data_IF_460246685467
#
_entry.id   IF_460246685467
#
_cell.length_a   1.000
_cell.length_b   1.000
_cell.length_c   1.000
_cell.angle_alpha   90.00
_cell.angle_beta   90.00
_cell.angle_gamma   90.00
#
_symmetry.space_group_name_H-M   'P 1'
#
loop_
_entity.id
_entity.type
_entity.pdbx_description
1 polymer ?
#
# COMPACT_ATOMS: atom_id res chain seq x y z
N UNK A 1 -26.86 -2.55 1.72
CA UNK A 1 -27.36 -2.26 2.61
C UNK A 1 -25.74 -1.99 3.85
N UNK A 2 -24.83 -0.58 3.96
CA UNK A 2 -24.20 -0.71 4.46
C UNK A 2 -24.03 -0.60 5.93
N UNK A 3 -23.63 -1.67 6.68
CA UNK A 3 -24.23 -1.44 7.70
C UNK A 3 -23.14 -0.59 8.33
N UNK A 4 -23.19 0.15 8.71
CA UNK A 4 -22.25 1.63 10.02
C UNK A 4 -21.94 1.20 10.98
N UNK A 5 -20.60 0.36 11.16
CA UNK A 5 -20.91 -0.10 12.16
C UNK A 5 -20.27 0.92 13.62
N UNK A 6 -21.23 1.11 14.27
CA UNK A 6 -21.11 2.48 15.51
C UNK A 6 -19.62 1.77 16.05
N UNK A 7 -18.63 2.54 16.03
CA UNK A 7 -17.69 2.30 17.14
C UNK A 7 -18.13 3.50 18.54
N UNK A 8 -18.17 2.84 19.99
CA UNK A 8 -17.86 3.49 21.47
C UNK A 8 -16.58 3.91 21.12
N UNK A 9 -15.88 5.08 20.54
CA UNK A 9 -14.71 5.03 20.77
C UNK A 9 -14.26 5.33 22.64
N UNK A 10 -14.06 4.53 22.44
CA UNK A 10 -13.76 4.64 24.93
C UNK A 10 -11.94 5.19 24.68
N UNK A 11 -11.58 6.01 24.77
CA UNK A 11 -10.34 7.18 24.87
C UNK A 11 -9.55 6.85 25.58
N UNK A 12 -8.84 5.53 25.36
CA UNK A 12 -7.75 5.72 26.16
C UNK A 12 -6.46 6.17 25.79
N UNK A 13 -6.36 6.70 26.44
CA UNK A 13 -4.80 7.83 25.97
C UNK A 13 -3.41 7.17 25.58
N UNK A 14 -2.81 7.08 24.93
CA UNK A 14 -1.86 6.68 24.63
C UNK A 14 -0.80 6.81 25.32
N UNK A 15 -0.49 6.40 26.33
CA UNK A 15 0.67 6.26 27.09
C UNK A 15 1.73 5.32 26.71
N UNK A 16 2.44 5.09 26.56
CA UNK A 16 3.74 4.19 26.63
C UNK A 16 3.54 2.93 27.17
N UNK A 17 2.48 2.54 28.40
CA UNK A 17 1.97 1.78 28.98
C UNK A 17 0.76 1.23 28.05
N UNK A 18 0.18 0.96 27.07
CA UNK A 18 -1.13 0.81 27.48
C UNK A 18 -0.90 0.62 25.31
N UNK A 19 -0.78 -0.27 24.56
CA UNK A 19 -1.47 -0.27 23.28
C UNK A 19 -2.38 -0.05 22.95
N UNK A 20 -2.83 0.76 22.05
CA UNK A 20 -4.02 0.86 21.03
C UNK A 20 -4.03 0.01 20.27
N UNK A 21 -4.95 -1.34 20.43
CA UNK A 21 -5.46 -2.45 19.20
C UNK A 21 -6.28 -1.72 18.78
N UNK A 22 -5.76 -2.08 16.75
CA UNK A 22 -6.21 -1.38 15.55
C UNK A 22 -7.69 -2.43 15.32
N UNK A 23 -8.92 -2.21 15.22
CA UNK A 23 -10.27 -3.48 15.17
C UNK A 23 -9.88 -4.23 13.50
N UNK A 24 -8.79 -4.82 13.55
CA UNK A 24 -8.02 -5.34 12.31
C UNK A 24 -7.68 -6.81 12.49
N UNK A 25 -8.45 -8.18 12.02
CA UNK A 25 -8.21 -9.57 12.29
C UNK A 25 -7.14 -9.94 10.83
N UNK A 26 -5.82 -10.84 11.32
CA UNK A 26 -5.15 -10.78 10.07
C UNK A 26 -4.40 -9.80 9.82
N UNK A 27 -4.07 -8.53 10.37
CA UNK A 27 -2.97 -8.17 9.69
C UNK A 27 -1.55 -8.90 9.73
N UNK A 28 -1.10 -8.22 8.95
CA UNK A 28 0.14 -8.89 8.38
C UNK A 28 1.21 -7.72 7.95
N UNK A 29 1.01 -6.88 7.82
CA UNK A 29 2.11 -5.83 7.52
C UNK A 29 1.35 -4.51 7.46
N UNK A 30 2.37 -3.37 8.33
CA UNK A 30 1.34 -2.13 8.30
C UNK A 30 2.51 -0.89 7.76
N UNK A 31 2.05 -0.15 7.08
CA UNK A 31 2.95 1.17 6.81
C UNK A 31 2.32 2.01 7.10
N UNK A 32 3.41 3.30 7.94
CA UNK A 32 2.37 4.36 8.06
C UNK A 32 2.90 5.53 7.70
N UNK A 33 1.84 6.69 7.32
CA UNK A 33 2.57 7.86 6.30
C UNK A 33 1.42 9.06 6.65
N UNK A 34 2.26 10.39 6.09
CA UNK A 34 1.87 11.25 6.64
C UNK A 34 1.19 11.93 5.05
N UNK A 35 -0.22 12.55 5.44
CA UNK A 35 -0.66 13.75 4.34
C UNK A 35 0.11 14.83 4.34
N UNK A 36 -0.54 15.25 3.37
CA UNK A 36 -0.31 16.76 3.45
C UNK A 36 -1.30 17.58 4.56
N UNK A 37 -0.60 18.62 5.31
CA UNK A 37 -0.92 19.10 6.70
C UNK A 37 -0.66 18.22 7.76
N UNK A 38 -0.24 17.04 7.75
CA UNK A 38 0.13 16.71 8.88
C UNK A 38 -0.70 15.45 9.68
N UNK A 39 -1.66 15.37 8.75
CA UNK A 39 -2.43 13.97 9.22
C UNK A 39 -1.78 12.82 8.74
N UNK A 40 -1.81 12.03 10.33
CA UNK A 40 -1.06 10.75 10.17
C UNK A 40 -2.07 9.19 9.82
N UNK A 41 -1.50 8.59 8.96
CA UNK A 41 -2.39 7.24 8.40
C UNK A 41 -1.17 6.47 8.52
N UNK A 42 -2.28 4.74 8.77
CA UNK A 42 -1.97 3.73 8.75
C UNK A 42 -2.94 2.79 7.72
N UNK A 43 -1.72 1.86 6.73
CA UNK A 43 -2.32 1.18 5.52
C UNK A 43 -2.19 -0.26 6.70
N UNK A 44 -2.65 -1.07 6.70
CA UNK A 44 -3.13 -2.23 7.10
C UNK A 44 -2.62 -3.50 6.16
N UNK A 45 -2.08 -4.02 5.69
CA UNK A 45 -2.35 -5.29 5.19
C UNK A 45 -2.78 -6.27 5.56
N UNK A 46 -4.06 -6.95 5.10
CA UNK A 46 -4.79 -8.12 5.76
C UNK A 46 -4.31 -9.42 4.84
N UNK A 47 -3.54 -10.57 5.55
CA UNK A 47 -3.55 -11.42 4.81
C UNK A 47 -4.49 -12.39 6.03
N UNK A 48 -5.32 -13.69 5.31
CA UNK A 48 -6.08 -13.90 6.33
C UNK A 48 -6.01 -15.77 5.77
N UNK A 49 -5.62 -16.35 6.95
CA UNK A 49 -5.64 -17.76 6.24
C UNK A 49 -5.75 -18.86 4.96
N UNK A 50 -4.57 -19.03 4.75
CA UNK A 50 -4.13 -19.49 3.05
C UNK A 50 -5.14 -20.49 2.67
N UNK A 51 -5.50 -21.48 4.11
CA UNK A 51 -5.76 -22.86 3.10
C UNK A 51 -7.14 -22.44 4.05
N UNK A 52 -7.97 -21.59 4.59
CA UNK A 52 -9.75 -21.78 4.50
C UNK A 52 -10.43 -21.11 3.58
N UNK A 53 -9.82 -20.64 2.48
CA UNK A 53 -10.87 -19.29 1.55
C UNK A 53 -11.09 -18.02 1.74
N UNK A 54 -10.80 -17.40 3.23
CA UNK A 54 -10.72 -16.52 3.16
C UNK A 54 -9.72 -15.21 3.38
N UNK A 55 -9.63 -15.39 1.80
CA UNK A 55 -8.59 -15.10 0.49
C UNK A 55 -8.65 -13.60 0.58
N UNK A 56 -10.49 -12.85 0.20
CA UNK A 56 -11.25 -11.87 0.05
C UNK A 56 -10.89 -11.08 1.56
N UNK A 57 -9.93 -10.94 1.88
CA UNK A 57 -9.78 -10.03 3.28
C UNK A 57 -9.36 -8.66 2.63
N UNK A 58 -10.33 -7.50 2.79
CA UNK A 58 -9.53 -6.19 2.42
C UNK A 58 -8.80 -6.15 3.23
N UNK A 59 -7.68 -5.18 2.91
CA UNK A 59 -6.87 -4.41 3.91
C UNK A 59 -7.66 -3.03 4.31
N UNK A 60 -6.77 -2.37 4.94
CA UNK A 60 -7.58 -1.31 6.13
C UNK A 60 -6.78 0.09 5.81
N UNK A 61 -6.85 1.18 5.71
CA UNK A 61 -6.56 2.90 6.01
C UNK A 61 -7.60 2.92 6.81
N UNK A 62 -6.56 3.54 7.90
CA UNK A 62 -6.84 4.15 8.97
C UNK A 62 -6.28 5.29 9.50
N UNK A 63 -7.48 6.49 10.08
CA UNK A 63 -6.82 7.91 9.96
C UNK A 63 -6.43 7.70 11.54
N UNK A 64 -5.20 8.71 11.81
CA UNK A 64 -5.12 8.99 13.24
C UNK A 64 -5.01 10.16 13.64
N UNK A 65 -5.55 10.51 14.35
CA UNK A 65 -5.28 12.28 14.90
C UNK A 65 -5.93 12.74 16.13
N UNK A 66 -5.63 13.64 16.88
CA UNK A 66 -6.29 13.98 18.58
C UNK A 66 -7.67 14.48 18.77
N UNK A 67 -8.41 13.71 20.03
CA UNK A 67 -10.29 14.35 19.81
C UNK A 67 -9.86 15.12 20.23
N UNK A 68 -10.96 16.48 19.87
CA UNK A 68 -11.31 17.74 19.90
C UNK A 68 -11.15 18.26 21.55
N UNK A 69 -10.29 18.32 21.91
CA UNK A 69 -10.48 19.60 23.30
C UNK A 69 -10.97 21.13 22.75
N UNK A 70 -11.44 21.82 23.76
CA UNK A 70 -12.30 22.50 23.27
C UNK A 70 -12.06 24.45 23.19
N UNK A 71 -10.43 24.17 21.96
CA UNK A 71 -10.58 24.97 21.23
C UNK A 71 -10.19 24.90 20.20
N UNK A 72 -8.81 24.03 19.97
CA UNK A 72 -8.86 23.89 18.18
C UNK A 72 -8.78 22.27 18.33
N UNK A 73 -9.25 21.34 17.31
CA UNK A 73 -8.46 20.37 16.81
C UNK A 73 -9.21 19.50 15.81
N UNK A 74 -8.29 19.17 14.81
CA UNK A 74 -8.02 19.08 13.23
C UNK A 74 -8.77 17.48 12.62
N UNK A 75 -10.55 17.41 12.59
CA UNK A 75 -11.15 16.56 12.14
C UNK A 75 -12.27 16.83 11.01
N UNK A 76 -12.06 18.22 11.03
CA UNK A 76 -13.54 18.55 10.36
C UNK A 76 -14.10 17.80 9.06
N UNK A 77 -13.15 17.14 8.38
CA UNK A 77 -13.85 16.61 7.05
C UNK A 77 -14.77 15.65 7.03
N UNK A 78 -15.08 14.92 7.83
CA UNK A 78 -15.66 13.67 7.64
C UNK A 78 -17.28 13.31 8.75
N UNK A 79 -17.36 14.05 9.19
CA UNK A 79 -18.80 14.00 10.20
C UNK A 79 -18.66 12.80 10.91
N UNK A 80 -17.48 12.60 11.52
CA UNK A 80 -17.44 11.90 12.63
C UNK A 80 -17.86 12.17 14.06
N UNK A 81 -18.51 12.00 14.61
CA UNK A 81 -19.55 12.27 16.38
C UNK A 81 -18.72 11.98 16.83
N UNK A 82 -18.49 13.02 17.59
CA UNK A 82 -17.82 13.64 19.00
C UNK A 82 -16.96 12.22 19.31
N UNK A 83 -15.48 11.89 19.22
CA UNK A 83 -15.21 11.05 20.73
C UNK A 83 -14.59 12.08 21.10
N UNK A 84 -15.46 12.92 22.22
CA UNK A 84 -15.18 13.99 23.34
C UNK A 84 -14.48 12.64 24.55
N UNK A 85 -13.59 13.10 24.13
CA UNK A 85 -12.62 12.92 25.73
C UNK A 85 -11.63 13.66 26.19
N UNK A 86 -12.32 14.26 26.98
CA UNK A 86 -11.66 15.16 28.28
C UNK A 86 -10.03 15.38 28.13
N UNK A 87 -9.13 14.51 27.62
CA UNK A 87 -8.01 14.25 28.14
C UNK A 87 -6.87 14.00 26.71
N UNK A 88 -7.35 14.82 25.50
CA UNK A 88 -6.15 14.84 24.65
C UNK A 88 -5.40 13.76 24.00
N UNK A 89 -5.97 12.42 23.91
CA UNK A 89 -5.09 11.20 23.44
C UNK A 89 -5.48 10.71 22.16
N UNK A 90 -4.27 10.54 21.48
CA UNK A 90 -4.39 10.01 20.63
C UNK A 90 -5.91 8.96 19.99
N UNK A 91 -6.68 9.25 19.12
CA UNK A 91 -7.43 8.66 18.53
C UNK A 91 -7.36 8.13 17.29
N UNK A 92 -8.09 6.71 16.85
CA UNK A 92 -8.07 6.28 15.23
C UNK A 92 -9.55 5.45 14.42
N UNK A 93 -9.46 5.98 13.43
CA UNK A 93 -10.49 5.78 12.78
C UNK A 93 -10.47 4.96 11.33
N UNK A 94 -10.99 4.14 11.74
CA UNK A 94 -11.19 3.47 9.55
C UNK A 94 -11.57 4.83 8.56
N UNK A 95 -10.48 4.79 8.10
CA UNK A 95 -10.46 5.47 7.11
C UNK A 95 -11.21 5.19 5.89
N UNK A 96 -10.47 4.23 5.22
CA UNK A 96 -11.15 3.67 3.85
C UNK A 96 -10.33 1.85 3.69
N UNK A 97 -11.24 1.44 3.39
CA UNK A 97 -11.09 0.37 3.09
C UNK A 97 -11.00 0.08 1.26
N UNK A 98 -9.82 -1.21 1.25
CA UNK A 98 -9.09 -1.70 0.18
C UNK A 98 -9.22 -2.69 -0.30
N UNK A 99 -9.85 -2.93 -1.73
CA UNK A 99 -10.62 -4.73 -2.03
C UNK A 99 -9.12 -5.52 -2.28
N UNK A 100 -8.28 -5.37 -1.39
CA UNK A 100 -7.22 -6.40 -1.69
C UNK A 100 -7.85 -7.77 -1.29
N UNK A 101 -6.67 -8.79 -1.46
CA UNK A 101 -6.61 -10.20 -1.43
C UNK A 101 -5.14 -10.96 -1.22
N UNK A 102 -5.76 -11.62 0.17
CA UNK A 102 -4.26 -11.87 0.60
C UNK A 102 -3.16 -11.23 1.23
N UNK A 103 -3.65 -9.87 1.10
CA UNK A 103 -2.06 -9.35 1.25
C UNK A 103 -1.33 -9.33 2.39
N UNK A 104 -0.16 -9.79 2.39
CA UNK A 104 1.01 -10.37 2.81
C UNK A 104 1.65 -9.08 3.40
N UNK A 105 2.33 -7.90 2.49
CA UNK A 105 3.03 -7.04 2.44
C UNK A 105 2.41 -5.31 2.12
N UNK A 106 2.71 -4.70 2.30
CA UNK A 106 2.25 -2.89 2.11
C UNK A 106 3.82 -2.26 2.46
N UNK A 107 3.71 -1.12 1.24
CA UNK A 107 4.54 -0.17 1.32
C UNK A 107 4.01 0.98 0.67
N UNK A 108 4.43 1.64 0.77
CA UNK A 108 4.16 3.41 0.21
C UNK A 108 5.12 4.38 0.00
N UNK A 109 4.96 5.65 -1.02
CA UNK A 109 5.73 6.39 -1.33
C UNK A 109 5.26 7.32 -1.71
N UNK A 110 5.91 8.36 -2.32
CA UNK A 110 5.37 9.43 -3.08
C UNK A 110 6.38 9.68 -4.08
N UNK A 111 6.06 9.90 -5.31
CA UNK A 111 6.64 10.19 -6.23
C UNK A 111 6.00 11.21 -7.15
N UNK A 112 6.17 12.44 -7.38
CA UNK A 112 6.19 13.25 -8.18
C UNK A 112 4.54 13.88 -7.12
N UNK A 113 3.46 14.19 -8.09
CA UNK A 113 2.25 14.68 -7.73
C UNK A 113 1.01 13.43 -7.20
N UNK A 114 1.99 12.13 -6.77
CA UNK A 114 1.20 10.76 -6.82
C UNK A 114 1.67 10.24 -5.35
N UNK A 115 0.68 9.75 -4.89
CA UNK A 115 1.16 8.39 -3.38
C UNK A 115 0.64 7.30 -3.87
N UNK A 116 1.09 6.37 -3.62
CA UNK A 116 0.97 4.62 -3.85
C UNK A 116 0.87 4.26 -2.70
N UNK A 117 -0.17 3.04 -2.74
CA UNK A 117 -0.09 2.19 -1.59
C UNK A 117 0.36 0.98 -2.87
N UNK A 118 1.43 0.32 -2.40
CA UNK A 118 1.42 -1.50 -3.12
C UNK A 118 1.41 -2.09 -1.81
N UNK A 119 0.41 -3.37 -2.77
CA UNK A 119 -0.01 -4.29 -1.78
C UNK A 119 0.57 -5.82 -2.09
N UNK A 120 1.33 -7.09 -1.58
CA UNK A 120 1.89 -8.02 -2.30
C UNK A 120 0.74 -9.10 -2.04
N UNK A 121 0.35 -9.58 -3.14
CA UNK A 121 -0.26 -10.51 -2.75
C UNK A 121 -0.18 -12.00 -2.86
N UNK A 122 -0.20 -12.91 -1.73
CA UNK A 122 0.70 -14.01 -1.49
C UNK A 122 -1.09 -15.19 -1.63
N UNK A 123 -1.09 -15.30 -2.39
CA UNK A 123 -2.38 -16.09 -2.68
C UNK A 123 -1.61 -17.16 -3.76
N UNK A 124 -1.99 -18.71 -3.30
CA UNK A 124 -2.13 -19.50 -3.92
C UNK A 124 -2.88 -20.11 -5.48
N UNK A 125 -3.58 -19.00 -6.05
CA UNK A 125 -4.76 -19.01 -7.26
C UNK A 125 -4.35 -17.95 -7.61
N UNK A 126 -3.98 -17.76 -9.17
CA UNK A 126 -3.24 -16.64 -9.84
C UNK A 126 -4.30 -15.74 -9.40
N UNK A 127 -3.57 -14.27 -8.49
CA UNK A 127 -3.77 -12.99 -8.38
C UNK A 127 -2.75 -12.18 -8.21
N UNK A 128 -3.17 -10.90 -8.84
CA UNK A 128 -2.58 -9.77 -8.89
C UNK A 128 -1.94 -9.28 -7.71
N UNK A 129 -0.65 -8.57 -7.17
CA UNK A 129 -0.33 -7.98 -6.87
C UNK A 129 -0.87 -6.29 -6.86
N UNK A 130 -1.41 -5.71 -5.80
CA UNK A 130 -2.35 -4.81 -6.31
C UNK A 130 -1.33 -3.27 -6.12
N UNK A 131 -1.48 -2.29 -7.08
CA UNK A 131 -1.29 -0.93 -6.83
C UNK A 131 -2.46 0.00 -6.66
N UNK A 132 -2.31 0.70 -5.48
CA UNK A 132 -3.55 1.86 -5.34
C UNK A 132 -2.48 3.24 -5.61
N UNK A 133 -3.37 4.24 -5.90
CA UNK A 133 -2.72 5.79 -5.84
C UNK A 133 -3.48 6.49 -5.39
N UNK A 134 -3.41 7.86 -4.83
CA UNK A 134 -4.07 9.10 -4.66
C UNK A 134 -3.19 10.53 -4.76
N UNK A 135 -4.34 11.28 -4.71
CA UNK A 135 -2.91 12.66 -4.84
C UNK A 135 -2.65 12.86 -3.87
N UNK A 136 -1.00 12.75 -4.29
CA UNK A 136 -0.31 13.62 -3.17
C UNK A 136 -0.03 14.55 -2.22
N UNK A 137 -0.69 15.81 -2.69
CA UNK A 137 -1.24 17.05 -2.74
C UNK A 137 -2.37 16.86 -1.62
N UNK A 138 -3.13 15.79 -1.28
CA UNK A 138 -4.33 15.87 -0.40
C UNK A 138 -3.81 15.77 0.87
N UNK A 139 -4.87 16.54 1.69
CA UNK A 139 -4.67 16.00 2.81
C UNK A 139 -5.33 15.05 3.41
N UNK A 140 -6.21 14.48 2.47
CA UNK A 140 -7.29 13.67 2.07
C UNK A 140 -7.03 12.53 1.22
N UNK A 141 -6.40 11.62 1.59
CA UNK A 141 -5.85 11.15 0.62
C UNK A 141 -6.94 10.15 0.06
N UNK A 142 -7.51 9.76 -0.67
CA UNK A 142 -8.33 8.81 -1.13
C UNK A 142 -7.79 7.95 -2.86
N UNK A 143 -7.22 6.80 -1.87
CA UNK A 143 -6.77 5.83 -2.90
C UNK A 143 -7.53 4.84 -3.91
N UNK A 144 -7.12 4.87 -4.88
CA UNK A 144 -7.74 4.26 -6.18
C UNK A 144 -7.01 3.13 -6.77
N UNK A 145 -7.62 2.05 -7.09
CA UNK A 145 -6.87 1.18 -7.84
C UNK A 145 -6.30 1.45 -9.11
N UNK A 146 -4.93 1.62 -9.25
CA UNK A 146 -4.14 2.16 -10.76
C UNK A 146 -4.22 0.75 -11.34
N UNK A 147 -3.08 -0.14 -10.71
CA UNK A 147 -2.42 -1.09 -12.02
C UNK A 147 -3.01 -2.84 -10.80
N UNK A 148 -3.05 -4.12 -11.75
CA UNK A 148 -3.07 -4.87 -11.43
C UNK A 148 -1.32 -5.35 -11.35
N UNK A 149 -0.48 -5.98 -10.64
CA UNK A 149 0.62 -6.78 -11.49
C UNK A 149 0.75 -8.10 -10.69
N UNK A 150 0.80 -8.64 -12.60
CA UNK A 150 1.09 -9.84 -12.79
C UNK A 150 2.18 -10.62 -11.56
N UNK A 151 1.69 -11.24 -10.09
CA UNK A 151 2.70 -11.82 -9.55
C UNK A 151 2.19 -13.23 -9.25
N UNK A 152 3.53 -13.65 -8.60
CA UNK A 152 3.68 -15.27 -8.11
C UNK A 152 3.63 -15.49 -6.65
N UNK A 153 2.92 -15.80 -5.90
CA UNK A 153 2.94 -15.62 -4.49
C UNK A 153 4.02 -14.44 -3.88
N UNK A 154 3.71 -13.51 -4.34
CA UNK A 154 4.28 -11.68 -3.63
C UNK A 154 4.31 -12.41 -2.17
N UNK A 155 5.71 -11.59 -1.41
CA UNK A 155 6.00 -12.03 -0.28
C UNK A 155 6.29 -10.62 0.24
N UNK A 156 7.03 -9.47 -0.73
CA UNK A 156 7.29 -7.98 -0.49
C UNK A 156 7.03 -7.23 -1.22
N UNK A 157 6.73 -5.86 -1.13
CA UNK A 157 6.80 -4.85 -2.42
C UNK A 157 7.29 -3.74 -1.54
N UNK A 158 8.16 -3.02 -2.27
CA UNK A 158 9.79 -2.02 -1.71
C UNK A 158 9.34 -0.86 -2.40
N UNK A 159 9.35 -0.10 -2.46
CA UNK A 159 9.55 1.74 -3.46
C UNK A 159 10.89 1.80 -2.71
N UNK A 160 11.79 2.65 -4.29
CA UNK A 160 13.17 2.74 -3.55
C UNK A 160 13.50 3.66 -4.95
N UNK A 161 14.05 5.44 -4.71
CA UNK A 161 14.40 5.84 -5.94
C UNK A 161 15.95 5.45 -5.82
N UNK A 162 16.58 5.56 -7.38
CA UNK A 162 17.69 5.20 -7.34
C UNK A 162 18.70 6.33 -6.99
N UNK A 163 19.67 6.27 -6.31
CA UNK A 163 20.74 7.15 -6.04
C UNK A 163 21.17 8.20 -6.77
N UNK A 164 20.97 9.51 -6.71
CA UNK A 164 21.48 10.09 -7.49
C UNK A 164 20.68 10.38 -9.02
N UNK A 165 19.16 9.74 -9.11
CA UNK A 165 18.56 10.06 -9.80
C UNK A 165 17.12 10.58 -9.78
N UNK A 166 16.48 10.70 -10.79
CA UNK A 166 15.01 10.82 -10.55
C UNK A 166 14.02 9.60 -10.13
N UNK A 167 14.61 9.06 -11.26
CA UNK A 167 13.93 7.50 -11.38
C UNK A 167 13.53 7.30 -9.89
N UNK A 168 12.09 6.27 -10.13
CA UNK A 168 11.27 5.59 -8.94
C UNK A 168 11.17 4.49 -9.62
N UNK A 169 11.08 3.54 -8.79
CA UNK A 169 11.16 1.77 -8.78
C UNK A 169 10.10 0.95 -7.30
N UNK A 170 9.90 0.37 -8.24
CA UNK A 170 9.33 -0.85 -7.31
C UNK A 170 9.47 -1.84 -7.09
N UNK A 171 10.05 -2.89 -6.38
CA UNK A 171 10.53 -4.30 -6.29
C UNK A 171 9.23 -5.29 -5.56
N UNK A 172 8.83 -6.26 -6.06
CA UNK A 172 8.42 -7.41 -5.66
C UNK A 172 9.08 -8.26 -5.92
N UNK A 173 9.32 -8.77 -4.19
CA UNK A 173 9.92 -10.34 -4.10
C UNK A 173 8.88 -11.26 -4.33
N UNK A 174 9.11 -12.28 -4.66
CA UNK A 174 8.12 -13.73 -4.88
C UNK A 174 8.37 -15.04 -4.50
N UNK A 175 7.53 -15.73 -3.67
CA UNK A 175 7.90 -16.64 -3.20
C UNK A 175 8.11 -17.77 -4.29
N UNK A 176 7.16 -18.19 -5.68
CA UNK A 176 7.33 -19.03 -6.61
C UNK A 176 8.03 -18.37 -7.75
N UNK A 177 8.29 -17.24 -7.90
CA UNK A 177 8.83 -16.80 -9.37
C UNK A 177 9.83 -15.93 -8.61
N UNK A 178 10.82 -15.49 -9.60
CA UNK A 178 12.00 -14.23 -10.20
C UNK A 178 11.55 -12.68 -9.65
N UNK A 179 11.96 -11.74 -8.34
CA UNK A 179 12.00 -11.30 -8.22
C UNK A 179 11.49 -10.34 -9.17
N UNK A 180 10.58 -9.23 -9.30
CA UNK A 180 10.18 -8.59 -10.03
C UNK A 180 10.96 -6.52 -9.76
N UNK A 181 11.21 -6.12 -10.75
CA UNK A 181 11.82 -4.58 -10.66
C UNK A 181 11.09 -4.21 -11.80
N UNK A 182 10.69 -3.07 -11.64
CA UNK A 182 9.24 -2.45 -12.21
C UNK A 182 9.61 -0.64 -12.05
N UNK A 183 9.96 -0.14 -12.99
CA UNK A 183 10.08 1.95 -13.15
C UNK A 183 8.94 2.23 -13.36
N UNK A 184 8.82 3.38 -12.57
CA UNK A 184 7.40 4.43 -12.57
C UNK A 184 8.07 5.01 -14.10
N UNK A 185 7.13 5.00 -14.71
CA UNK A 185 7.09 5.97 -15.93
C UNK A 185 6.36 7.40 -15.96
N UNK A 186 6.05 7.26 -14.81
CA UNK A 186 4.88 8.63 -14.35
C UNK A 186 3.45 8.72 -14.74
N UNK A 187 2.90 7.40 -14.96
CA UNK A 187 1.87 6.67 -14.97
C UNK A 187 1.54 5.69 -14.38
N UNK A 188 1.70 5.18 -14.54
CA UNK A 188 2.61 2.82 -14.12
C UNK A 188 3.56 2.28 -13.81
N UNK A 189 3.47 1.42 -13.15
CA UNK A 189 4.53 0.86 -13.20
C UNK A 189 5.50 -0.68 -14.21
N UNK A 190 6.07 -0.21 -14.91
CA UNK A 190 6.59 -1.40 -15.95
C UNK A 190 7.89 -1.91 -15.93
N UNK A 191 7.99 -2.95 -16.58
CA UNK A 191 9.35 -3.87 -16.07
C UNK A 191 10.12 -3.04 -16.63
N UNK A 192 11.27 -3.01 -16.28
CA UNK A 192 12.43 -1.88 -15.78
C UNK A 192 13.41 -2.99 -17.31
N UNK A 193 13.38 -2.58 -18.00
CA UNK A 193 14.35 -2.99 -19.39
C UNK A 193 15.08 -2.65 -18.49
N UNK A 194 16.35 -3.38 -19.22
CA UNK A 194 17.99 -2.67 -19.17
C UNK A 194 18.09 -1.65 -19.37
N UNK A 195 17.59 -0.46 -19.28
CA UNK A 195 17.96 0.37 -20.29
C UNK A 195 19.71 0.82 -20.69
N UNK A 196 20.60 -0.19 -20.61
CA UNK A 196 21.77 -0.41 -21.16
C UNK A 196 21.52 -0.33 -22.48
N UNK A 197 20.90 -0.83 -23.50
CA UNK A 197 20.65 -1.24 -24.74
C UNK A 197 19.40 -0.42 -25.45
N UNK A 198 18.84 0.22 -25.02
CA UNK A 198 17.83 1.36 -26.06
C UNK A 198 17.40 2.61 -25.68
N UNK A 199 18.57 3.24 -25.28
CA UNK A 199 17.65 4.70 -25.51
C UNK A 199 17.32 5.33 -27.06
N UNK A 200 16.05 4.73 -27.51
CA UNK A 200 15.88 4.38 -28.90
C UNK A 200 14.75 3.86 -29.33
N UNK A 201 13.65 3.68 -28.31
CA UNK A 201 12.28 3.09 -28.61
C UNK A 201 11.25 3.07 -28.12
N UNK A 202 10.77 3.93 -28.74
CA UNK A 202 9.05 3.04 -28.59
C UNK A 202 8.09 3.54 -27.14
N UNK A 203 7.57 5.08 -27.29
CA UNK A 203 6.04 5.12 -26.47
C UNK A 203 5.20 4.18 -27.41
N UNK A 204 4.82 3.38 -26.77
CA UNK A 204 3.64 1.91 -27.41
C UNK A 204 3.99 0.81 -26.85
N UNK A 205 2.66 0.49 -25.86
CA UNK A 205 2.43 -1.32 -25.56
C UNK A 205 3.53 -1.93 -24.90
N UNK A 206 3.44 -1.81 -23.76
CA UNK A 206 4.20 -2.33 -22.73
C UNK A 206 3.70 -3.96 -22.51
N UNK A 207 4.47 -4.99 -23.21
CA UNK A 207 4.46 -6.12 -23.53
C UNK A 207 5.41 -7.38 -22.46
N UNK A 208 5.15 -7.29 -21.41
CA UNK A 208 6.09 -8.49 -20.47
C UNK A 208 6.80 -9.31 -21.12
N UNK A 209 7.82 -9.74 -21.70
CA UNK A 209 8.15 -11.10 -22.50
C UNK A 209 8.76 -11.52 -21.08
N UNK A 210 8.56 -12.70 -20.81
CA UNK A 210 9.57 -13.52 -20.24
C UNK A 210 10.57 -13.90 -20.29
N UNK A 211 11.80 -13.51 -19.83
CA UNK A 211 13.07 -14.18 -19.91
C UNK A 211 13.06 -15.76 -19.50
N UNK A 212 12.84 -16.48 -20.56
CA UNK A 212 13.15 -17.76 -20.77
C UNK A 212 14.54 -18.07 -20.58
N UNK A 213 15.33 -18.10 -19.61
CA UNK A 213 16.39 -18.72 -19.28
C UNK A 213 17.17 -19.89 -19.79
N UNK A 214 17.13 -19.88 -20.45
CA UNK A 214 18.06 -21.43 -21.22
C UNK A 214 18.78 -20.91 -22.81
N UNK A 215 19.84 -21.61 -22.47
CA UNK A 215 21.09 -21.53 -23.72
C UNK A 215 21.79 -20.18 -23.93
N UNK A 216 23.10 -20.57 -22.86
CA UNK A 216 24.54 -20.04 -23.68
C UNK A 216 25.66 -20.63 -23.18
N UNK A 217 25.97 -21.57 -23.43
CA UNK A 217 26.48 -22.48 -23.25
C UNK A 217 27.08 -23.75 -24.18
N UNK A 218 27.84 -23.45 -25.55
CA UNK A 218 28.19 -24.13 -26.44
C UNK A 218 28.97 -23.29 -27.37
N UNK A 219 30.27 -23.65 -27.70
CA UNK A 219 30.97 -23.23 -28.68
C UNK A 219 31.89 -22.02 -28.78
N UNK A 220 32.88 -22.49 -28.09
CA UNK A 220 34.62 -21.84 -28.42
C UNK A 220 35.02 -23.40 -28.86
N UNK A 221 35.59 -23.55 -29.98
CA UNK A 221 36.64 -24.54 -30.53
C UNK A 221 38.02 -24.19 -29.92
#
# INVERSE_FOLDING_TARGET
SSRVMRWDATSERLDTASPLALPVSGASSVVAFTAVGGGGFVAVSVLRDLETSAVDSPSVIFKLGVPFNATHGDFADFGIRRAASSGGGLAVTSYQTLPTRAAHDVAHAVFGDRRFLAFACLDTVPHSSQIFAADATSASPLFTLLQELPTDRATSVRFFTHFGGSSSYLVVGQRSGTALLLAYNSSLFVAAVDRGVAAAASAGGGQVLPMSGTEALSRVG
#
